data_IF_237522964074
#
_entry.id   IF_237522964074
#
_cell.length_a   1.000
_cell.length_b   1.000
_cell.length_c   1.000
_cell.angle_alpha   90.00
_cell.angle_beta   90.00
_cell.angle_gamma   90.00
#
_symmetry.space_group_name_H-M   'P 1'
#
loop_
_entity.id
_entity.type
_entity.pdbx_description
1 polymer ?
#
# COMPACT_ATOMS: atom_id res chain seq x y z
N UNK A 1 20.48 -19.49 -1.04
CA UNK A 1 19.92 -19.62 0.61
C UNK A 1 18.32 -18.73 0.33
N UNK A 2 17.35 -20.09 1.21
CA UNK A 2 16.27 -19.02 0.87
C UNK A 2 15.86 -18.07 2.26
N UNK A 3 15.18 -17.04 1.97
CA UNK A 3 14.86 -15.56 3.15
C UNK A 3 14.24 -16.66 4.14
N UNK A 4 13.71 -17.40 4.51
CA UNK A 4 13.40 -18.21 5.58
C UNK A 4 14.83 -18.93 6.43
N UNK A 5 15.79 -19.24 5.71
CA UNK A 5 17.04 -20.02 6.35
C UNK A 5 18.09 -18.70 6.67
N UNK A 6 17.81 -17.67 6.10
CA UNK A 6 18.66 -16.41 6.83
C UNK A 6 18.59 -15.57 7.65
N UNK A 7 17.34 -16.08 7.91
CA UNK A 7 16.65 -15.31 9.16
C UNK A 7 16.72 -16.00 10.59
N UNK A 8 16.68 -18.06 10.06
CA UNK A 8 17.10 -18.73 11.41
C UNK A 8 18.18 -19.16 11.68
N UNK A 9 19.25 -18.52 10.63
CA UNK A 9 20.74 -19.43 10.58
C UNK A 9 21.09 -17.38 11.22
N UNK A 10 21.08 -16.70 10.60
CA UNK A 10 21.38 -15.50 10.33
C UNK A 10 20.85 -14.13 11.45
N UNK A 11 19.57 -14.09 11.64
CA UNK A 11 19.57 -13.23 12.69
C UNK A 11 19.75 -13.15 13.96
N UNK A 12 19.70 -12.25 14.76
CA UNK A 12 20.83 -12.04 16.25
C UNK A 12 20.05 -13.11 17.18
N UNK A 13 18.11 -13.17 17.01
CA UNK A 13 17.62 -13.51 18.36
C UNK A 13 17.66 -15.43 18.04
N UNK A 14 18.50 -15.74 16.36
CA UNK A 14 18.32 -17.09 16.34
C UNK A 14 16.94 -17.97 16.66
N UNK A 15 15.89 -17.09 16.72
CA UNK A 15 14.85 -18.64 16.95
C UNK A 15 14.53 -19.13 15.47
N UNK A 16 14.09 -20.31 15.88
CA UNK A 16 14.07 -21.59 14.48
C UNK A 16 12.36 -21.08 14.08
N UNK A 17 11.59 -21.09 12.63
CA UNK A 17 10.59 -21.14 11.91
C UNK A 17 10.15 -21.90 12.53
N UNK A 18 9.24 -21.63 13.88
CA UNK A 18 8.01 -22.52 14.44
C UNK A 18 7.38 -22.22 14.73
N UNK A 19 5.83 -23.21 15.55
CA UNK A 19 4.57 -23.02 15.25
C UNK A 19 4.34 -21.38 15.70
N UNK A 20 5.31 -20.63 16.83
CA UNK A 20 4.98 -19.44 17.06
C UNK A 20 5.43 -18.37 16.26
N UNK A 21 6.52 -18.80 15.39
CA UNK A 21 7.10 -17.56 14.66
C UNK A 21 5.73 -17.34 13.63
N UNK A 22 5.78 -19.15 13.52
CA UNK A 22 3.97 -19.29 12.42
C UNK A 22 3.19 -18.11 12.50
N UNK A 23 2.71 -18.15 13.83
CA UNK A 23 1.02 -17.52 14.41
C UNK A 23 1.45 -16.07 14.03
N UNK A 24 2.78 -15.67 14.76
CA UNK A 24 3.38 -14.44 15.06
C UNK A 24 3.31 -13.55 13.29
N UNK A 25 3.61 -14.41 12.33
CA UNK A 25 4.13 -13.84 10.85
C UNK A 25 3.02 -13.69 9.96
N UNK A 26 1.70 -14.84 10.12
CA UNK A 26 0.35 -14.72 9.84
C UNK A 26 -0.09 -13.25 10.61
N UNK A 27 -0.16 -13.30 11.50
CA UNK A 27 -0.50 -12.32 12.10
C UNK A 27 -0.43 -10.66 11.72
N UNK A 28 1.68 -10.37 11.83
CA UNK A 28 1.55 -9.41 10.84
C UNK A 28 1.24 -9.31 9.30
N UNK A 29 1.53 -10.49 8.51
CA UNK A 29 0.89 -10.41 7.19
C UNK A 29 -0.76 -10.22 7.05
N UNK A 30 -1.75 -10.42 8.33
CA UNK A 30 -2.94 -9.87 8.14
C UNK A 30 -3.27 -8.29 8.47
N UNK A 31 -2.36 -7.66 9.51
CA UNK A 31 -1.97 -6.39 10.14
C UNK A 31 -1.74 -5.43 8.98
N UNK A 32 -0.76 -6.32 7.68
CA UNK A 32 -0.09 -5.30 6.76
C UNK A 32 -1.14 -4.66 5.90
N UNK A 33 -1.79 -5.96 5.47
CA UNK A 33 -2.93 -5.91 4.38
C UNK A 33 -4.02 -5.26 4.78
N UNK A 34 -4.32 -5.53 6.16
CA UNK A 34 -5.95 -4.47 6.46
C UNK A 34 -5.42 -4.16 7.75
N UNK A 35 -4.14 -3.27 8.02
CA UNK A 35 -3.74 -2.54 9.06
C UNK A 35 -4.93 -1.48 9.97
N UNK A 36 -6.24 -1.39 9.57
CA UNK A 36 -7.36 -0.70 9.92
C UNK A 36 -8.64 -1.48 10.59
N UNK A 37 -8.21 -2.44 10.27
CA UNK A 37 -9.27 -3.78 10.56
C UNK A 37 -10.46 -4.06 9.64
N UNK A 38 -10.91 -3.31 8.51
CA UNK A 38 -11.67 -2.66 7.43
C UNK A 38 -12.46 -3.73 6.89
N UNK A 39 -11.75 -4.31 6.35
CA UNK A 39 -11.56 -5.10 5.01
C UNK A 39 -12.13 -7.03 5.13
N UNK A 40 -11.07 -7.19 6.32
CA UNK A 40 -11.61 -8.40 6.76
C UNK A 40 -12.74 -8.92 7.74
N UNK A 41 -13.25 -9.70 7.87
CA UNK A 41 -14.54 -10.38 8.86
C UNK A 41 -13.40 -11.54 9.55
N UNK A 42 -14.28 -11.37 11.27
CA UNK A 42 -13.14 -11.97 12.09
C UNK A 42 -13.21 -13.73 10.99
N UNK A 43 -14.57 -13.68 10.93
CA UNK A 43 -14.61 -15.47 9.85
C UNK A 43 -13.24 -15.44 9.39
N UNK A 44 -13.02 -14.55 8.18
CA UNK A 44 -12.18 -14.59 7.62
C UNK A 44 -10.88 -15.00 7.86
N UNK A 45 -10.49 -13.95 9.41
CA UNK A 45 -9.14 -14.30 10.03
C UNK A 45 -9.01 -15.92 10.48
N UNK A 46 -9.97 -16.49 11.11
CA UNK A 46 -10.12 -17.30 12.16
C UNK A 46 -9.85 -18.76 10.67
N UNK A 47 -10.56 -18.74 9.72
CA UNK A 47 -10.17 -19.11 8.32
C UNK A 47 -9.18 -19.43 7.98
N UNK A 48 -8.39 -17.92 7.26
CA UNK A 48 -6.66 -18.06 7.41
C UNK A 48 -6.03 -19.09 8.68
N UNK A 49 -5.96 -18.56 9.73
CA UNK A 49 -5.34 -18.92 10.77
C UNK A 49 -5.83 -20.48 11.06
N UNK A 50 -6.74 -20.77 11.20
CA UNK A 50 -7.26 -22.43 11.27
C UNK A 50 -6.04 -23.12 10.23
N UNK A 51 -6.18 -22.17 8.47
CA UNK A 51 -5.27 -23.16 7.54
C UNK A 51 -3.86 -22.38 7.74
N UNK A 52 -3.33 -22.02 7.96
CA UNK A 52 -2.03 -21.36 7.77
C UNK A 52 -1.28 -21.51 8.89
N UNK A 53 -2.10 -20.85 10.30
CA UNK A 53 -1.43 -20.31 11.37
C UNK A 53 -0.53 -21.03 12.09
N UNK A 54 -0.16 -22.51 11.82
CA UNK A 54 0.41 -23.71 12.37
C UNK A 54 1.80 -24.06 11.34
N UNK A 55 1.72 -23.59 10.17
CA UNK A 55 2.39 -24.44 9.09
C UNK A 55 3.35 -23.16 8.06
N UNK A 56 2.61 -22.11 8.11
CA UNK A 56 3.17 -20.68 7.08
C UNK A 56 4.71 -20.41 7.61
N UNK A 57 5.16 -20.68 8.56
CA UNK A 57 6.79 -20.69 8.53
C UNK A 57 7.67 -21.44 7.96
N UNK A 58 7.03 -22.85 7.95
CA UNK A 58 7.75 -24.53 7.33
C UNK A 58 7.28 -23.91 5.49
N UNK A 59 5.88 -23.45 5.41
CA UNK A 59 5.93 -23.24 3.75
C UNK A 59 7.02 -22.69 2.92
N UNK A 60 7.12 -21.61 3.62
CA UNK A 60 8.37 -20.40 3.42
C UNK A 60 9.92 -21.43 3.34
N UNK A 61 10.20 -22.21 4.08
CA UNK A 61 11.51 -22.97 4.30
C UNK A 61 11.68 -24.22 2.95
N UNK A 62 10.44 -24.60 2.65
CA UNK A 62 9.67 -25.50 1.64
C UNK A 62 10.26 -24.72 0.21
N UNK A 63 10.37 -22.88 0.05
CA UNK A 63 9.94 -22.43 -0.93
C UNK A 63 9.10 -21.72 -1.44
N UNK A 64 7.47 -22.36 -0.87
CA UNK A 64 5.79 -22.23 -1.01
C UNK A 64 5.60 -21.01 -0.41
N UNK A 65 5.40 -19.81 -1.38
CA UNK A 65 4.65 -18.20 -1.02
C UNK A 65 3.03 -18.59 -1.47
N UNK A 66 2.73 -19.90 -1.54
CA UNK A 66 1.12 -20.20 -1.60
C UNK A 66 0.50 -20.04 -0.85
N UNK A 67 0.53 -19.52 0.39
CA UNK A 67 -0.48 -18.81 1.19
C UNK A 67 -0.30 -17.20 1.46
N UNK A 68 0.78 -16.38 1.03
CA UNK A 68 0.79 -15.36 1.15
C UNK A 68 -0.59 -14.92 -0.52
N UNK A 69 -0.10 -15.69 -1.40
CA UNK A 69 -0.95 -15.40 -2.33
C UNK A 69 -2.94 -15.43 -2.42
N UNK A 70 -2.88 -16.57 -1.69
CA UNK A 70 -3.89 -16.89 -1.68
C UNK A 70 -4.76 -15.88 -0.76
N UNK A 71 -4.03 -15.32 0.75
CA UNK A 71 -4.42 -14.89 1.42
C UNK A 71 -4.92 -13.03 0.91
N UNK A 72 -3.64 -12.64 -0.01
CA UNK A 72 -3.97 -11.29 -0.35
C UNK A 72 -5.15 -11.57 -1.33
N UNK A 73 -5.29 -12.81 -2.39
CA UNK A 73 -6.35 -12.69 -3.14
C UNK A 73 -7.84 -12.92 -2.58
N UNK A 74 -7.89 -13.16 -0.99
CA UNK A 74 -9.40 -12.85 -0.31
C UNK A 74 -9.42 -11.44 -0.25
N UNK A 75 -8.09 -10.92 0.39
CA UNK A 75 -8.13 -9.55 0.56
C UNK A 75 -8.76 -8.70 -0.75
N UNK A 76 -7.91 -9.13 -1.88
CA UNK A 76 -8.76 -8.42 -2.90
C UNK A 76 -10.12 -8.30 -3.00
N UNK A 77 -10.57 -9.67 -3.06
CA UNK A 77 -12.40 -9.67 -3.18
C UNK A 77 -12.89 -9.16 -2.17
N UNK A 78 -12.26 -8.90 -0.67
CA UNK A 78 -12.96 -8.14 0.09
C UNK A 78 -12.74 -7.07 -0.20
N UNK A 79 -11.63 -6.07 -0.56
CA UNK A 79 -11.49 -4.70 -1.10
C UNK A 79 -12.50 -4.41 -2.22
N UNK A 80 -13.14 -5.45 -3.28
CA UNK A 80 -13.77 -5.10 -4.12
C UNK A 80 -15.18 -5.24 -3.80
N UNK A 81 -15.76 -6.50 -2.89
CA UNK A 81 -16.89 -6.54 -2.15
C UNK A 81 -17.63 -4.92 -1.59
N UNK A 82 -16.44 -4.65 -0.90
CA UNK A 82 -16.56 -3.29 0.15
C UNK A 82 -16.77 -2.26 -1.20
N UNK A 83 -16.10 -1.98 -1.93
CA UNK A 83 -15.76 -1.02 -2.55
C UNK A 83 -17.25 -0.75 -3.61
N UNK A 84 -17.53 -2.15 -4.28
CA UNK A 84 -19.25 -2.44 -4.39
C UNK A 84 -20.61 -1.62 -3.97
N UNK A 85 -19.64 -2.03 -2.21
CA UNK A 85 -21.02 -1.74 -0.80
C UNK A 85 -21.21 0.10 -0.91
N UNK A 86 -20.19 0.32 -0.92
CA UNK A 86 -19.43 2.03 -1.13
C UNK A 86 -20.12 2.65 -1.60
N UNK A 87 -20.57 2.20 -3.29
CA UNK A 87 -20.97 2.70 -4.61
C UNK A 87 -22.56 2.92 -4.26
N UNK A 88 -22.56 2.01 -3.36
CA UNK A 88 -24.49 1.68 -3.22
C UNK A 88 -25.11 2.36 -1.79
N UNK A 89 -23.67 2.89 -0.74
CA UNK A 89 -24.25 3.59 0.40
C UNK A 89 -23.88 5.16 -0.35
N UNK A 90 -23.39 5.44 -1.01
CA UNK A 90 -23.03 6.56 -1.25
C UNK A 90 -24.38 7.38 -2.16
N UNK A 91 -25.45 6.33 -2.67
CA UNK A 91 -26.30 6.54 -3.62
C UNK A 91 -27.37 7.24 -2.35
N UNK A 92 -27.40 7.19 -1.07
CA UNK A 92 -28.63 6.95 0.06
C UNK A 92 -27.85 8.74 0.57
N UNK A 93 -29.04 9.21 0.99
CA UNK A 93 -28.91 10.19 1.73
C UNK A 93 -28.44 10.31 3.06
N UNK A 94 -27.39 10.79 3.65
CA UNK A 94 -26.88 10.74 4.99
C UNK A 94 -27.50 11.94 6.20
N UNK A 95 -27.22 11.51 7.33
CA UNK A 95 -28.48 12.46 8.34
C UNK A 95 -27.11 12.68 9.05
N UNK A 96 -26.33 14.33 9.11
CA UNK A 96 -25.46 14.71 9.66
C UNK A 96 -26.34 14.95 11.40
N UNK A 97 -27.46 15.04 11.42
CA UNK A 97 -28.22 15.62 12.61
C UNK A 97 -28.13 14.74 13.88
N UNK A 98 -27.41 13.27 13.94
CA UNK A 98 -27.13 12.07 14.58
C UNK A 98 -25.91 12.49 15.27
N UNK A 99 -26.06 11.73 16.89
CA UNK A 99 -25.53 12.18 17.83
C UNK A 99 -24.15 10.92 17.80
N UNK A 100 -24.35 10.09 16.11
CA UNK A 100 -23.36 9.08 16.06
C UNK A 100 -21.92 9.10 16.01
N UNK A 101 -21.18 8.42 16.85
CA UNK A 101 -19.19 8.40 17.00
C UNK A 101 -18.93 7.62 15.73
N UNK A 102 -17.66 7.83 15.32
CA UNK A 102 -16.48 6.72 14.26
C UNK A 102 -15.17 6.89 15.66
N UNK A 103 -15.14 5.28 15.58
CA UNK A 103 -13.64 5.61 15.73
C UNK A 103 -12.78 5.66 14.57
N UNK A 104 -11.56 6.52 15.01
CA UNK A 104 -10.89 7.27 13.78
C UNK A 104 -9.52 6.37 13.99
N UNK A 105 -9.32 5.58 14.82
CA UNK A 105 -7.38 4.47 14.67
C UNK A 105 -7.83 3.27 15.21
N UNK A 106 -8.72 2.11 14.52
CA UNK A 106 -8.76 0.88 14.47
C UNK A 106 -7.82 -0.08 14.59
N UNK A 107 -6.59 0.47 14.78
CA UNK A 107 -5.38 -0.12 14.68
C UNK A 107 -5.22 -1.30 15.55
N UNK A 108 -5.80 -1.11 17.64
CA UNK A 108 -5.94 -2.09 18.05
C UNK A 108 -7.52 -2.91 17.81
N UNK A 109 -8.25 -2.26 17.65
CA UNK A 109 -9.84 -2.70 17.06
C UNK A 109 -9.93 -4.21 17.01
N UNK A 110 -11.23 -4.94 17.49
CA UNK A 110 -11.28 -6.34 16.57
C UNK A 110 -11.50 -6.58 15.24
N UNK A 111 -11.37 -7.30 14.14
CA UNK A 111 -12.31 -7.28 12.49
C UNK A 111 -13.31 -7.36 13.24
N UNK A 112 -14.41 -6.32 12.10
CA UNK A 112 -15.50 -6.96 12.40
C UNK A 112 -16.19 -8.48 12.26
N UNK A 113 -17.32 -9.00 12.99
CA UNK A 113 -17.41 -10.41 13.17
C UNK A 113 -17.78 -10.69 12.03
N UNK A 114 -18.49 -10.24 11.26
CA UNK A 114 -19.48 -9.91 9.80
C UNK A 114 -19.58 -9.21 9.37
N UNK A 115 -20.14 -9.47 7.98
CA UNK A 115 -20.74 -8.32 6.71
C UNK A 115 -21.44 -7.19 7.61
N UNK A 116 -22.52 -7.73 8.63
CA UNK A 116 -23.25 -6.75 8.92
C UNK A 116 -22.46 -6.00 9.78
N UNK A 117 -21.68 -5.82 10.44
CA UNK A 117 -20.80 -5.48 11.59
C UNK A 117 -20.06 -4.45 10.72
N UNK A 118 -19.38 -5.02 9.61
CA UNK A 118 -18.12 -4.25 8.84
C UNK A 118 -19.47 -3.35 7.81
N UNK A 119 -20.45 -3.62 7.63
CA UNK A 119 -20.89 -2.80 6.87
C UNK A 119 -21.39 -1.19 7.90
N UNK A 120 -21.99 -1.61 9.24
CA UNK A 120 -22.34 -0.70 10.39
C UNK A 120 -21.08 0.20 9.87
N UNK A 121 -19.56 -0.49 10.19
CA UNK A 121 -18.44 -0.09 10.96
C UNK A 121 -18.27 1.20 9.33
N UNK A 122 -18.44 0.58 7.99
CA UNK A 122 -18.34 1.48 7.00
C UNK A 122 -18.86 2.67 6.82
N UNK A 123 -20.64 2.01 7.10
CA UNK A 123 -21.46 3.55 7.16
C UNK A 123 -21.20 4.61 7.94
N UNK A 124 -20.47 4.54 9.31
CA UNK A 124 -20.08 5.48 10.30
C UNK A 124 -18.57 6.07 9.12
N UNK A 125 -17.57 5.00 8.86
CA UNK A 125 -16.24 5.83 7.92
C UNK A 125 -16.90 6.83 6.91
N UNK A 126 -18.01 6.23 5.74
CA UNK A 126 -18.08 6.97 4.99
C UNK A 126 -18.98 8.15 5.24
N UNK A 127 -19.65 7.84 6.39
CA UNK A 127 -20.61 9.33 7.06
C UNK A 127 -19.52 10.47 7.47
N UNK A 128 -18.42 10.08 8.32
CA UNK A 128 -17.36 11.17 8.54
C UNK A 128 -16.59 11.79 7.53
N UNK A 129 -16.05 10.98 6.48
CA UNK A 129 -15.58 11.07 5.57
C UNK A 129 -16.50 12.34 4.49
N UNK A 130 -17.32 12.01 3.89
CA UNK A 130 -18.69 12.38 3.48
C UNK A 130 -18.98 14.66 4.01
N UNK A 131 -19.23 14.12 5.87
CA UNK A 131 -19.04 14.97 6.89
C UNK A 131 -17.50 16.48 6.26
N UNK A 132 -16.72 15.31 6.60
CA UNK A 132 -14.76 16.36 6.30
C UNK A 132 -15.20 16.69 5.10
N UNK A 133 -15.45 16.50 4.07
CA UNK A 133 -15.63 17.45 2.80
C UNK A 133 -16.73 18.06 2.92
N UNK A 134 -18.19 18.35 3.43
CA UNK A 134 -18.93 19.19 3.91
C UNK A 134 -18.67 20.32 4.55
N UNK A 135 -17.47 19.85 5.42
CA UNK A 135 -16.96 21.00 6.12
C UNK A 135 -15.57 21.85 5.34
N UNK A 136 -15.20 21.24 4.40
CA UNK A 136 -14.60 21.35 3.53
C UNK A 136 -14.12 22.82 3.18
N UNK A 137 -13.76 24.19 2.95
CA UNK A 137 -14.03 25.49 2.67
C UNK A 137 -14.04 25.53 0.81
N UNK A 138 -13.32 24.56 0.52
CA UNK A 138 -12.66 24.74 -0.77
C UNK A 138 -12.93 22.93 -1.94
N UNK A 139 -13.92 22.94 -2.04
CA UNK A 139 -15.08 21.51 -2.70
C UNK A 139 -14.42 21.77 -4.17
N UNK A 140 -13.10 21.06 -4.27
CA UNK A 140 -13.27 20.80 -5.76
C UNK A 140 -14.36 19.98 -6.39
N UNK A 141 -15.02 19.01 -6.24
CA UNK A 141 -16.01 18.45 -6.45
C UNK A 141 -17.07 17.69 -5.52
N UNK A 142 -18.23 17.02 -5.95
CA UNK A 142 -18.88 16.93 -4.89
C UNK A 142 -18.50 15.29 -3.99
N UNK A 143 -18.34 15.81 -2.48
CA UNK A 143 -18.25 14.83 -1.77
C UNK A 143 -18.78 12.90 -2.13
N UNK A 144 -19.51 13.08 -2.21
CA UNK A 144 -19.90 11.07 -2.73
C UNK A 144 -19.00 10.88 -3.61
N UNK A 145 -18.66 11.92 -4.82
CA UNK A 145 -18.02 11.27 -6.04
C UNK A 145 -16.30 11.36 -5.43
N UNK A 146 -16.19 12.30 -4.94
CA UNK A 146 -14.34 12.25 -4.68
C UNK A 146 -14.13 10.32 -3.37
N UNK A 147 -15.35 10.39 -2.78
CA UNK A 147 -15.16 9.22 -2.01
C UNK A 147 -15.27 8.14 -2.57
N UNK A 148 -16.28 7.98 -3.70
CA UNK A 148 -16.28 6.73 -4.50
C UNK A 148 -14.75 6.53 -5.16
N UNK A 149 -14.28 7.57 -5.81
CA UNK A 149 -13.04 7.74 -6.81
C UNK A 149 -11.83 6.89 -5.85
N UNK A 150 -11.70 7.77 -4.56
CA UNK A 150 -11.09 7.56 -3.47
C UNK A 150 -10.38 6.05 -3.31
N UNK A 151 -11.95 5.41 -2.72
CA UNK A 151 -12.13 3.89 -2.95
C UNK A 151 -11.84 2.60 -4.35
N UNK A 152 -12.42 3.48 -5.40
CA UNK A 152 -12.16 2.94 -6.53
C UNK A 152 -10.79 2.87 -7.28
N UNK A 153 -10.08 3.91 -7.08
CA UNK A 153 -8.66 4.24 -6.84
C UNK A 153 -7.56 3.05 -5.97
N UNK A 154 -8.29 3.00 -4.68
CA UNK A 154 -7.89 1.50 -3.61
C UNK A 154 -8.07 0.54 -4.25
N UNK A 155 -9.18 0.03 -5.07
CA UNK A 155 -9.16 -1.36 -5.75
C UNK A 155 -8.36 -1.34 -6.78
N UNK A 156 -8.27 -0.52 -7.35
CA UNK A 156 -7.34 -0.62 -8.76
C UNK A 156 -5.89 -0.53 -7.79
N UNK A 157 -5.33 -0.23 -7.16
CA UNK A 157 -4.01 -0.28 -6.92
C UNK A 157 -3.42 -1.48 -6.03
N UNK A 158 -4.59 -2.03 -5.60
CA UNK A 158 -4.95 -3.94 -5.42
C UNK A 158 -4.39 -4.76 -6.52
N UNK A 159 -5.41 -4.12 -7.26
CA UNK A 159 -5.35 -5.31 -8.72
C UNK A 159 -4.04 -5.08 -9.73
N UNK A 160 -3.46 -3.64 -9.64
CA UNK A 160 -2.26 -3.42 -10.11
C UNK A 160 -1.00 -3.99 -9.15
N UNK A 161 -1.02 -4.51 -7.87
CA UNK A 161 -0.07 -5.46 -7.43
C UNK A 161 0.70 -6.54 -8.33
N UNK A 162 1.51 -6.72 -8.32
CA UNK A 162 1.99 -7.88 -9.12
C UNK A 162 2.62 -9.13 -8.36
N UNK A 163 2.76 -10.30 -8.57
CA UNK A 163 3.30 -11.34 -7.64
C UNK A 163 4.89 -10.72 -7.24
N UNK A 164 5.26 -10.18 -7.62
CA UNK A 164 6.47 -10.06 -7.10
C UNK A 164 6.33 -8.32 -6.37
N UNK A 165 5.10 -7.90 -5.76
CA UNK A 165 4.78 -7.34 -5.01
C UNK A 165 4.60 -7.60 -3.83
N UNK A 166 3.11 -8.80 -4.45
CA UNK A 166 2.43 -9.73 -2.98
C UNK A 166 3.64 -10.39 -2.49
N UNK A 167 4.58 -10.90 -3.46
CA UNK A 167 5.96 -11.85 -2.26
C UNK A 167 6.82 -11.07 -1.90
N UNK A 168 7.13 -9.63 -2.09
CA UNK A 168 7.78 -8.33 -1.10
C UNK A 168 6.80 -8.37 0.19
N UNK A 169 5.89 -8.35 0.05
CA UNK A 169 4.44 -7.86 1.80
C UNK A 169 4.81 -9.16 1.90
N UNK A 170 4.79 -10.30 1.65
CA UNK A 170 4.60 -11.28 2.51
C UNK A 170 6.10 -12.02 2.99
N UNK A 171 7.37 -11.29 2.34
CA UNK A 171 8.86 -11.84 2.71
C UNK A 171 8.52 -10.34 4.24
N UNK A 172 8.36 -9.56 3.49
CA UNK A 172 8.65 -8.78 4.59
C UNK A 172 7.90 -8.94 6.01
N UNK A 173 6.45 -9.22 5.66
CA UNK A 173 5.77 -9.61 7.26
C UNK A 173 6.63 -10.54 7.72
N UNK A 174 7.19 -11.60 7.23
CA UNK A 174 8.10 -12.63 7.94
C UNK A 174 9.20 -12.15 8.46
N UNK A 175 9.95 -10.99 7.73
CA UNK A 175 11.08 -10.21 8.34
C UNK A 175 10.35 -9.36 9.72
N UNK A 176 9.80 -8.87 9.86
CA UNK A 176 8.67 -8.40 10.94
C UNK A 176 8.62 -8.90 11.87
N UNK A 177 8.05 -10.42 11.41
CA UNK A 177 8.10 -11.54 12.71
C UNK A 177 8.82 -11.62 13.39
N UNK A 178 10.21 -11.36 13.06
CA UNK A 178 11.38 -11.86 13.87
C UNK A 178 11.52 -10.37 14.92
N UNK A 179 11.61 -8.93 13.95
CA UNK A 179 11.70 -8.16 15.07
C UNK A 179 11.37 -6.80 13.94
N UNK A 180 10.97 -5.52 14.51
CA UNK A 180 10.12 -4.59 13.91
C UNK A 180 11.17 -3.76 12.94
N UNK A 181 12.92 -3.90 12.97
CA UNK A 181 14.15 -3.64 12.30
C UNK A 181 14.31 -4.36 11.35
N UNK A 182 14.05 -5.53 10.72
CA UNK A 182 14.23 -6.91 10.18
C UNK A 182 13.48 -6.34 8.78
N UNK A 183 13.85 -5.80 7.43
CA UNK A 183 12.83 -5.39 6.26
C UNK A 183 13.49 -6.71 4.80
N UNK A 184 12.64 -7.41 4.28
CA UNK A 184 12.41 -7.70 2.93
C UNK A 184 12.70 -6.41 2.02
N UNK A 185 14.38 -6.74 1.11
CA UNK A 185 14.42 -5.47 0.09
C UNK A 185 14.02 -6.17 -0.99
N UNK A 186 13.04 -5.92 -1.87
CA UNK A 186 13.20 -6.67 -3.19
C UNK A 186 14.47 -5.98 -4.11
N UNK A 187 14.54 -6.08 -5.00
CA UNK A 187 16.14 -5.73 -6.10
C UNK A 187 16.00 -4.00 -6.41
N UNK A 188 14.60 -3.70 -6.55
CA UNK A 188 14.71 -2.69 -7.09
C UNK A 188 14.26 -1.81 -5.63
N UNK A 189 13.74 -2.20 -4.34
CA UNK A 189 14.33 -1.42 -3.28
C UNK A 189 15.43 -1.15 -2.60
N UNK A 190 16.33 -2.49 -3.01
CA UNK A 190 17.46 -2.36 -2.58
C UNK A 190 18.28 -1.49 -3.39
N UNK A 191 18.63 -1.24 -4.68
CA UNK A 191 18.59 -0.27 -5.90
C UNK A 191 18.42 1.12 -5.18
N UNK A 192 16.93 1.51 -4.72
CA UNK A 192 16.80 2.33 -3.86
C UNK A 192 17.62 3.11 -2.42
N UNK A 193 17.75 1.74 -1.71
CA UNK A 193 18.49 2.03 -0.58
C UNK A 193 19.98 2.43 -1.05
N UNK A 194 20.58 1.43 -1.63
CA UNK A 194 21.76 2.03 -2.27
C UNK A 194 22.20 3.30 -2.44
N UNK A 195 21.27 4.01 -3.42
CA UNK A 195 21.18 5.37 -4.07
C UNK A 195 21.19 6.18 -2.74
N UNK A 196 20.32 6.22 -1.64
CA UNK A 196 19.83 6.82 -0.54
C UNK A 196 21.28 6.83 0.62
N UNK A 197 21.59 5.25 0.23
CA UNK A 197 22.72 5.61 0.99
C UNK A 197 24.13 5.92 0.36
N UNK A 198 24.35 5.75 -0.73
CA UNK A 198 25.25 6.30 -1.64
C UNK A 198 25.69 7.76 -1.90
N UNK A 199 24.94 8.38 -0.78
CA UNK A 199 24.66 10.23 -1.39
C UNK A 199 24.89 10.38 -3.01
N UNK A 200 24.56 9.91 -3.63
CA UNK A 200 24.39 9.54 -5.24
C UNK A 200 23.34 9.36 -6.16
N UNK A 201 22.74 10.50 -5.55
CA UNK A 201 20.98 10.59 -5.87
C UNK A 201 21.17 11.14 -7.41
N UNK A 202 21.13 10.26 -8.32
CA UNK A 202 21.26 10.03 -10.24
C UNK A 202 20.26 10.90 -10.55
N UNK A 203 19.65 11.63 -11.06
CA UNK A 203 18.64 11.95 -11.65
C UNK A 203 18.29 14.09 -11.53
N UNK A 204 16.99 14.11 -12.23
CA UNK A 204 16.83 15.49 -12.14
C UNK A 204 16.92 16.22 -10.66
N UNK A 205 16.78 16.15 -9.53
CA UNK A 205 17.29 16.36 -8.53
C UNK A 205 15.67 17.63 -8.54
N UNK A 206 14.24 16.18 -8.55
CA UNK A 206 12.93 16.89 -7.96
C UNK A 206 12.64 15.88 -7.21
N UNK A 207 11.63 16.59 -6.40
CA UNK A 207 10.81 15.40 -5.48
C UNK A 207 9.31 15.52 -6.93
N UNK A 208 8.80 14.31 -7.00
CA UNK A 208 7.29 14.20 -7.05
C UNK A 208 6.84 13.35 -6.81
N UNK A 209 4.97 14.04 -6.90
CA UNK A 209 3.95 13.39 -6.13
C UNK A 209 2.80 13.08 -7.16
N UNK A 210 2.06 12.25 -6.99
CA UNK A 210 0.92 11.30 -8.05
C UNK A 210 -0.24 12.74 -7.19
N UNK A 211 -0.71 13.20 -8.20
CA UNK A 211 -1.50 13.93 -8.31
C UNK A 211 -3.00 14.12 -9.37
N UNK A 212 -3.85 13.43 -9.15
CA UNK A 212 -4.58 13.05 -10.14
C UNK A 212 -3.99 12.61 -11.92
N UNK A 213 -3.50 11.36 -11.14
CA UNK A 213 -2.82 10.86 -12.17
C UNK A 213 -1.80 11.20 -12.81
N UNK A 214 -1.05 12.49 -12.55
CA UNK A 214 0.09 13.40 -12.97
C UNK A 214 1.42 12.81 -11.81
N UNK A 215 2.52 12.88 -12.64
CA UNK A 215 3.52 12.82 -12.06
C UNK A 215 3.72 14.52 -11.83
N UNK A 216 3.24 15.25 -10.29
CA UNK A 216 3.47 16.52 -10.17
C UNK A 216 4.93 17.27 -9.17
N UNK A 217 5.79 18.39 -10.09
CA UNK A 217 6.81 18.35 -9.23
C UNK A 217 6.55 19.12 -7.47
N UNK A 218 6.67 18.39 -6.52
CA UNK A 218 6.11 18.99 -5.08
C UNK A 218 7.45 19.71 -4.80
N UNK A 219 8.29 19.73 -4.89
CA UNK A 219 9.68 20.63 -4.70
C UNK A 219 10.75 20.07 -5.50
N UNK A 220 12.20 20.97 -5.84
CA UNK A 220 13.42 21.20 -5.88
C UNK A 220 14.21 21.29 -5.63
N UNK A 221 15.21 19.75 -5.35
CA UNK A 221 16.26 19.76 -4.44
C UNK A 221 17.80 21.07 -5.27
N UNK A 222 17.31 21.75 -3.66
CA UNK A 222 18.77 22.77 -4.17
C UNK A 222 20.29 22.50 -4.74
N UNK A 223 20.48 23.28 -5.87
CA UNK A 223 21.50 22.87 -6.55
C UNK A 223 21.61 22.08 -7.48
N UNK A 224 20.12 20.73 -7.56
CA UNK A 224 20.41 19.73 -8.22
C UNK A 224 19.82 20.33 -9.97
N UNK A 225 19.88 19.57 -11.06
CA UNK A 225 20.07 20.08 -12.25
C UNK A 225 18.55 20.60 -12.69
N UNK A 226 17.47 20.31 -12.40
CA UNK A 226 16.15 20.67 -12.85
C UNK A 226 16.44 22.26 -12.08
N UNK A 227 16.73 22.60 -11.00
CA UNK A 227 16.84 23.88 -10.42
C UNK A 227 17.79 24.79 -11.44
N UNK A 228 19.10 24.28 -11.68
CA UNK A 228 19.89 24.66 -12.45
C UNK A 228 19.41 25.39 -13.70
N UNK A 229 18.70 24.26 -14.71
CA UNK A 229 18.21 24.28 -15.41
C UNK A 229 17.31 25.50 -15.79
N UNK A 230 16.37 25.65 -14.77
CA UNK A 230 14.89 26.50 -14.66
C UNK A 230 14.07 26.51 -14.95
N UNK A 231 13.71 25.51 -16.34
CA UNK A 231 12.66 25.38 -16.99
C UNK A 231 11.39 24.31 -16.24
N UNK A 232 12.02 24.07 -14.71
CA UNK A 232 10.87 22.95 -14.53
C UNK A 232 10.44 23.75 -12.90
N UNK A 233 9.21 23.89 -12.34
CA UNK A 233 9.17 24.78 -11.08
C UNK A 233 7.90 23.94 -10.71
N UNK A 234 8.00 24.21 -9.40
CA UNK A 234 6.95 23.41 -8.33
C UNK A 234 5.95 24.13 -8.90
N UNK A 235 4.61 22.70 -8.64
CA UNK A 235 3.53 22.75 -9.28
C UNK A 235 3.80 21.90 -10.98
N UNK A 236 4.79 22.05 -11.76
CA UNK A 236 4.63 21.64 -12.79
C UNK A 236 3.73 19.98 -12.77
N UNK A 237 3.38 19.93 -13.88
CA UNK A 237 2.90 18.40 -14.28
C UNK A 237 3.68 17.78 -15.49
N UNK A 238 4.33 16.17 -15.42
CA UNK A 238 4.86 15.67 -15.78
C UNK A 238 4.43 14.89 -16.91
N UNK A 239 3.74 14.87 -18.30
CA UNK A 239 3.60 14.10 -19.64
C UNK A 239 3.76 13.16 -20.04
N UNK A 240 5.26 13.37 -20.89
CA UNK A 240 6.19 12.61 -21.06
C UNK A 240 7.52 12.70 -20.72
N UNK A 241 8.14 11.13 -20.73
CA UNK A 241 9.66 10.97 -20.37
C UNK A 241 10.13 10.11 -21.43
N UNK A 242 11.38 11.01 -22.18
CA UNK A 242 12.03 10.41 -23.00
C UNK A 242 13.11 9.92 -22.54
N UNK A 243 13.92 8.94 -23.09
CA UNK A 243 15.20 8.21 -22.78
C UNK A 243 16.43 8.56 -23.84
N UNK A 244 17.72 9.86 -23.90
CA UNK A 244 18.70 10.11 -24.78
C UNK A 244 17.61 10.55 -25.74
N UNK A 245 17.81 9.91 -26.90
CA UNK A 245 17.15 10.72 -28.30
C UNK A 245 15.93 9.90 -28.63
N UNK A 246 15.22 9.14 -27.65
CA UNK A 246 14.27 7.88 -27.28
C UNK A 246 13.41 8.79 -27.92
N UNK A 247 11.67 8.12 -28.69
CA UNK A 247 10.27 9.04 -28.68
C UNK A 247 10.01 9.03 -26.91
N UNK A 248 9.17 10.09 -27.21
CA UNK A 248 8.75 10.44 -25.77
C UNK A 248 7.60 9.23 -25.33
N UNK A 249 7.94 8.94 -24.15
CA UNK A 249 6.86 8.14 -23.78
C UNK A 249 5.79 8.85 -22.77
N UNK A 250 4.23 8.79 -23.04
CA UNK A 250 3.59 9.01 -22.32
C UNK A 250 3.67 8.42 -20.68
N UNK A 251 3.75 9.55 -19.68
CA UNK A 251 3.58 8.57 -18.83
C UNK A 251 2.11 9.11 -17.76
N UNK A 252 1.33 9.74 -18.65
CA UNK A 252 -0.01 10.13 -17.74
C UNK A 252 -0.87 8.54 -17.19
N UNK A 253 -1.66 8.97 -16.43
CA UNK A 253 -2.11 7.75 -15.38
C UNK A 253 -1.04 6.73 -14.96
N UNK A 254 0.23 6.46 -15.45
CA UNK A 254 1.22 5.45 -14.84
C UNK A 254 1.52 5.65 -13.48
N UNK A 255 2.04 4.16 -12.60
CA UNK A 255 2.57 4.90 -11.28
C UNK A 255 3.38 5.49 -11.19
N UNK A 256 3.79 6.15 -10.26
CA UNK A 256 4.60 7.04 -9.35
C UNK A 256 6.25 6.21 -9.90
N UNK A 257 6.27 5.35 -9.26
CA UNK A 257 7.32 4.84 -9.28
C UNK A 257 8.05 4.37 -10.54
N UNK A 258 7.31 3.91 -11.34
CA UNK A 258 7.59 3.46 -12.92
C UNK A 258 7.94 5.14 -13.59
N UNK A 259 7.42 5.80 -13.67
CA UNK A 259 7.65 6.93 -13.74
C UNK A 259 9.10 7.69 -13.00
N UNK A 260 9.01 8.05 -12.24
CA UNK A 260 10.31 8.05 -11.20
C UNK A 260 11.65 7.17 -11.91
N UNK A 261 11.54 5.86 -12.28
CA UNK A 261 12.53 4.92 -12.52
C UNK A 261 12.92 5.43 -14.26
N UNK A 262 11.31 5.90 -14.93
CA UNK A 262 11.86 6.55 -16.12
C UNK A 262 13.05 7.88 -16.15
N UNK A 263 12.82 8.58 -14.94
CA UNK A 263 13.21 9.90 -15.13
C UNK A 263 14.65 9.73 -14.38
N UNK A 264 15.20 8.61 -14.14
CA UNK A 264 16.06 8.28 -13.27
C UNK A 264 16.97 7.67 -14.68
N UNK A 265 18.20 8.32 -14.39
CA UNK A 265 19.48 7.81 -15.32
C UNK A 265 20.37 8.09 -15.20
N UNK A 266 21.66 7.52 -16.10
CA UNK A 266 22.85 7.14 -15.24
C UNK A 266 23.74 8.54 -15.24
N UNK A 267 24.53 8.31 -14.48
CA UNK A 267 25.15 9.68 -14.33
C UNK A 267 25.66 10.31 -15.45
N UNK A 268 25.96 11.14 -16.33
CA UNK A 268 26.43 11.47 -17.58
C UNK A 268 25.56 13.05 -17.94
#
# INVERSE_FOLDING_TARGET
MSVGRLLEEGHYTRHKLNEEVSKKFLQTYLEMLDFSHLFFTQEDVDSVTAKYGNAVAGDILMGTLKPGYEIYALYTKRVDERVAKIKELLKQPIDFKSNATVELSRQKSPWPKNEGEADQLWRGRIANELLQEHLSEHPIEPAPQLVSRRYERLAKNVHEQDKDEQMKLYLDALAQAYDPHSEYLSKADMKNFSINMGLSLVGIGAMLRSEDGYAKIESLVPGGPAQTDGRLKVGDRISAVAQGQAEYVDVREMRLDKVVEMIRGKKG
#
